data_IF_461300738086
#
_entry.id   IF_461300738086
#
_cell.length_a   1.000
_cell.length_b   1.000
_cell.length_c   1.000
_cell.angle_alpha   90.00
_cell.angle_beta   90.00
_cell.angle_gamma   90.00
#
_symmetry.space_group_name_H-M   'P 1'
#
loop_
_entity.id
_entity.type
_entity.pdbx_description
1 polymer ?
#
# COMPACT_ATOMS: atom_id res chain seq x y z
N UNK A 1 9.20 -18.82 2.43
CA UNK A 1 8.91 -18.38 1.64
C UNK A 1 8.05 -17.20 1.48
N UNK A 2 8.96 -16.32 0.46
CA UNK A 2 8.16 -14.91 0.33
C UNK A 2 6.95 -15.35 -0.64
N UNK A 3 5.45 -14.77 -0.14
CA UNK A 3 4.73 -15.06 -0.64
C UNK A 3 4.66 -13.42 -1.08
N UNK A 4 4.71 -13.74 -2.87
CA UNK A 4 4.83 -12.65 -3.74
C UNK A 4 2.86 -12.65 -4.50
N UNK A 5 2.02 -11.58 -3.54
CA UNK A 5 1.21 -11.18 -3.70
C UNK A 5 1.28 -10.74 -6.08
N UNK A 6 0.79 -11.85 -6.44
CA UNK A 6 0.87 -11.49 -8.04
C UNK A 6 0.03 -10.10 -8.19
N UNK A 7 -0.24 -8.79 -8.76
CA UNK A 7 -0.78 -7.53 -9.37
C UNK A 7 -2.09 -8.41 -10.72
N UNK A 8 -3.07 -8.98 -10.08
CA UNK A 8 -3.79 -9.07 -11.38
C UNK A 8 -4.47 -8.10 -12.40
N UNK A 9 -4.11 -8.74 -14.14
CA UNK A 9 -3.88 -8.03 -14.77
C UNK A 9 -5.59 -6.89 -15.13
N UNK A 10 -6.53 -7.59 -14.28
CA UNK A 10 -7.49 -7.41 -14.32
C UNK A 10 -8.18 -5.86 -13.79
N UNK A 11 -7.37 -5.88 -12.76
CA UNK A 11 -7.75 -4.78 -11.69
C UNK A 11 -6.26 -3.85 -12.67
N UNK A 12 -5.10 -4.24 -13.18
CA UNK A 12 -5.05 -2.73 -13.93
C UNK A 12 -5.45 -2.37 -14.65
N UNK A 13 -6.14 -3.08 -15.56
CA UNK A 13 -7.17 -2.65 -17.10
C UNK A 13 -8.09 -2.07 -16.60
N UNK A 14 -8.92 -2.23 -15.43
CA UNK A 14 -10.02 -1.15 -14.64
C UNK A 14 -9.65 -0.04 -14.38
N UNK A 15 -8.53 0.00 -13.67
CA UNK A 15 -8.04 1.25 -13.28
C UNK A 15 -7.93 2.05 -14.37
N UNK A 16 -6.98 1.46 -15.54
CA UNK A 16 -6.60 2.45 -16.30
C UNK A 16 -8.09 2.87 -17.46
N UNK A 17 -9.39 1.89 -17.15
CA UNK A 17 -10.37 2.05 -18.07
C UNK A 17 -10.98 3.14 -17.09
N UNK A 18 -11.00 2.95 -16.20
CA UNK A 18 -11.67 4.32 -14.91
C UNK A 18 -10.86 5.66 -14.97
N UNK A 19 -9.65 5.73 -15.97
CA UNK A 19 -8.52 6.49 -15.58
C UNK A 19 -8.77 7.45 -16.27
N UNK A 20 -9.38 7.26 -17.60
CA UNK A 20 -9.66 7.91 -18.72
C UNK A 20 -11.21 8.72 -18.47
N UNK A 21 -12.04 7.53 -18.08
CA UNK A 21 -12.85 8.53 -17.63
C UNK A 21 -13.70 9.42 -16.83
N UNK A 22 -12.65 9.32 -15.05
CA UNK A 22 -12.73 9.95 -14.25
C UNK A 22 -11.67 11.54 -14.95
N UNK A 23 -10.99 11.63 -15.82
CA UNK A 23 -10.44 12.60 -16.03
C UNK A 23 -11.47 13.70 -16.79
N UNK A 24 -11.67 12.85 -17.75
CA UNK A 24 -12.36 13.49 -18.78
C UNK A 24 -13.46 14.09 -18.42
N UNK A 25 -14.72 13.66 -17.31
CA UNK A 25 -15.68 14.23 -16.83
C UNK A 25 -14.83 15.38 -15.60
N UNK A 26 -14.22 14.98 -14.92
CA UNK A 26 -13.82 15.83 -14.20
C UNK A 26 -12.97 17.19 -14.90
N UNK A 27 -12.56 17.35 -15.90
CA UNK A 27 -12.09 18.43 -16.76
C UNK A 27 -13.20 19.10 -17.21
N UNK A 28 -14.24 18.57 -17.33
CA UNK A 28 -15.20 19.37 -18.09
C UNK A 28 -16.26 20.06 -16.52
N UNK A 29 -16.03 19.40 -15.58
CA UNK A 29 -16.88 19.63 -14.45
C UNK A 29 -15.90 20.83 -13.78
N UNK A 30 -14.59 20.71 -13.93
CA UNK A 30 -13.92 21.80 -13.12
C UNK A 30 -13.55 22.98 -14.33
N UNK A 31 -13.68 22.69 -15.64
CA UNK A 31 -13.46 23.92 -16.76
C UNK A 31 -11.90 24.10 -16.43
N UNK A 32 -10.49 23.34 -16.40
CA UNK A 32 -9.20 23.53 -16.44
C UNK A 32 -8.48 22.58 -16.96
N UNK A 33 -7.40 22.46 -17.33
CA UNK A 33 -6.43 21.59 -17.38
C UNK A 33 -6.00 21.27 -16.14
N UNK A 34 -6.05 19.45 -15.74
CA UNK A 34 -5.84 18.86 -15.13
C UNK A 34 -3.81 18.80 -14.67
N UNK A 35 -3.58 19.59 -13.40
CA UNK A 35 -2.27 18.80 -13.27
C UNK A 35 -1.77 17.13 -12.94
N UNK A 36 -0.63 16.50 -13.04
CA UNK A 36 -0.61 15.42 -12.80
C UNK A 36 -1.17 14.61 -11.03
N UNK A 37 -0.86 15.38 -9.96
CA UNK A 37 -1.52 15.20 -9.06
C UNK A 37 -3.14 15.14 -9.04
N UNK A 38 -3.93 16.23 -9.22
CA UNK A 38 -5.23 16.36 -9.52
C UNK A 38 -5.85 14.59 -10.32
N UNK A 39 -5.09 14.48 -11.49
CA UNK A 39 -5.65 13.44 -12.70
C UNK A 39 -5.04 11.90 -11.59
N UNK A 40 -4.58 12.10 -10.57
CA UNK A 40 -4.19 10.81 -9.42
C UNK A 40 -5.58 10.62 -8.73
N UNK A 41 -5.27 12.33 -8.08
CA UNK A 41 -6.29 12.27 -6.94
C UNK A 41 -7.71 11.78 -7.55
N UNK A 42 -8.09 12.38 -8.75
CA UNK A 42 -9.31 12.50 -9.40
C UNK A 42 -9.73 10.96 -9.58
N UNK A 43 -9.08 10.40 -10.16
CA UNK A 43 -9.09 8.63 -10.60
C UNK A 43 -9.30 8.23 -9.63
N UNK A 44 -8.87 8.05 -7.67
CA UNK A 44 -9.07 7.48 -7.00
C UNK A 44 -9.75 7.76 -5.95
N UNK A 45 -10.37 8.73 -6.37
CA UNK A 45 -11.99 9.65 -4.98
C UNK A 45 -12.27 7.77 -5.36
N UNK A 46 -13.38 8.00 -4.18
CA UNK A 46 -14.46 6.82 -3.75
C UNK A 46 -15.78 7.57 -4.23
N UNK A 47 -15.78 8.65 -4.19
CA UNK A 47 -17.10 9.76 -5.16
C UNK A 47 -16.32 10.19 -5.73
N UNK A 48 -16.57 9.82 -7.59
CA UNK A 48 -16.40 10.64 -8.30
C UNK A 48 -16.72 12.22 -8.28
N UNK A 49 -17.80 12.57 -7.85
CA UNK A 49 -18.30 13.97 -7.76
C UNK A 49 -18.34 14.68 -6.81
N UNK A 50 -17.19 13.99 -5.57
CA UNK A 50 -16.74 14.64 -4.43
C UNK A 50 -16.25 16.24 -4.83
N UNK A 51 -16.60 17.16 -4.15
CA UNK A 51 -16.10 18.81 -4.37
C UNK A 51 -14.28 18.20 -3.92
N UNK A 52 -13.37 18.82 -4.25
CA UNK A 52 -12.14 19.26 -4.55
C UNK A 52 -11.82 20.47 -3.94
N UNK A 53 -11.55 20.90 -2.63
CA UNK A 53 -10.66 22.02 -2.71
C UNK A 53 -9.39 22.13 -1.38
N UNK A 54 -8.41 22.49 -2.40
CA UNK A 54 -6.87 22.40 -1.80
C UNK A 54 -6.94 23.18 -0.04
N UNK A 55 -6.85 22.52 0.66
CA UNK A 55 -6.77 22.68 2.21
C UNK A 55 -7.83 22.79 2.45
N UNK A 56 -9.53 22.32 2.03
CA UNK A 56 -10.66 22.66 2.31
C UNK A 56 -11.44 21.52 2.54
N UNK A 57 -11.05 20.35 2.04
CA UNK A 57 -12.27 19.32 1.68
C UNK A 57 -11.09 17.76 2.24
N UNK A 58 -12.00 16.92 3.01
CA UNK A 58 -11.40 15.64 2.99
C UNK A 58 -12.22 14.69 2.26
N UNK A 59 -11.43 13.68 1.90
CA UNK A 59 -12.03 13.09 0.39
C UNK A 59 -11.40 11.47 1.00
N UNK A 60 -12.69 10.71 0.80
CA UNK A 60 -12.08 8.73 0.85
C UNK A 60 -11.74 8.79 -0.48
N UNK A 61 -10.71 8.06 -0.72
CA UNK A 61 -9.86 7.42 -1.87
C UNK A 61 -10.02 5.93 -1.73
N UNK A 62 -9.86 5.04 -3.21
CA UNK A 62 -9.89 3.50 -3.67
C UNK A 62 -8.59 3.69 -3.99
N UNK A 63 -7.55 3.05 -2.73
CA UNK A 63 -6.61 2.50 -3.72
C UNK A 63 -6.32 1.26 -4.43
N UNK A 64 -5.57 1.57 -5.46
CA UNK A 64 -5.47 0.47 -6.25
C UNK A 64 -4.30 -0.90 -5.33
N UNK A 65 -3.42 -0.60 -4.88
CA UNK A 65 -2.34 -1.25 -4.23
C UNK A 65 -2.13 -0.46 -2.69
N UNK A 66 -1.60 -1.57 -1.87
CA UNK A 66 -1.07 -0.92 -0.65
C UNK A 66 0.59 -1.41 -0.57
N UNK A 67 1.68 -0.58 -0.30
CA UNK A 67 2.73 -1.17 0.27
C UNK A 67 2.72 -0.71 1.71
N UNK A 68 3.44 -1.55 2.83
CA UNK A 68 3.41 -1.23 3.82
C UNK A 68 4.51 -1.73 4.49
N UNK A 69 5.34 -0.64 5.48
CA UNK A 69 6.29 -0.78 6.36
C UNK A 69 6.51 -1.58 7.66
N UNK A 70 7.41 -2.39 8.00
CA UNK A 70 7.26 -2.89 8.98
C UNK A 70 6.78 -2.28 10.60
N UNK A 71 7.32 -1.16 10.55
CA UNK A 71 7.22 -0.36 12.30
C UNK A 71 5.69 -0.18 12.09
N UNK A 72 5.14 -0.08 10.84
CA UNK A 72 3.87 0.67 10.63
C UNK A 72 2.58 -0.73 10.29
N UNK A 73 3.06 -1.56 9.70
CA UNK A 73 2.49 -2.73 9.33
C UNK A 73 1.18 -3.30 10.33
N UNK A 74 1.90 -3.15 11.74
CA UNK A 74 1.99 -3.85 12.74
C UNK A 74 0.50 -3.45 12.61
N UNK A 75 0.43 -2.09 12.82
CA UNK A 75 -0.97 -1.29 13.81
C UNK A 75 -2.28 -1.65 12.40
N UNK A 76 -1.50 -1.28 11.52
CA UNK A 76 -2.44 -1.23 10.09
C UNK A 76 -2.94 -3.05 9.87
N UNK A 77 -2.44 -4.28 10.34
CA UNK A 77 -2.67 -5.19 10.42
C UNK A 77 -3.76 -6.01 10.97
N UNK A 78 -3.20 -5.18 12.61
CA UNK A 78 -4.33 -5.19 13.57
C UNK A 78 -5.48 -4.83 13.32
N UNK A 79 -5.65 -3.70 13.10
CA UNK A 79 -7.05 -3.22 12.86
C UNK A 79 -7.63 -3.72 11.80
N UNK A 80 -7.01 -4.36 10.10
CA UNK A 80 -7.39 -5.58 9.57
C UNK A 80 -8.00 -6.28 10.15
N UNK A 81 -7.37 -7.04 10.70
CA UNK A 81 -7.94 -8.18 11.14
C UNK A 81 -9.27 -8.23 12.33
N UNK A 82 -8.83 -7.09 13.54
CA UNK A 82 -10.16 -6.75 13.89
C UNK A 82 -11.31 -6.24 13.21
N UNK A 83 -11.09 -5.95 12.04
CA UNK A 83 -12.50 -5.40 11.26
C UNK A 83 -12.93 -6.73 10.96
N UNK A 84 -12.30 -7.71 10.68
CA UNK A 84 -12.84 -9.44 10.48
C UNK A 84 -12.97 -9.74 9.02
N UNK A 85 -12.17 -8.94 8.12
CA UNK A 85 -12.46 -9.02 6.64
C UNK A 85 -11.62 -10.10 6.02
N UNK A 86 -12.04 -11.12 5.57
CA UNK A 86 -11.84 -12.00 4.94
C UNK A 86 -10.29 -12.18 4.06
N UNK A 87 -9.84 -11.27 3.68
CA UNK A 87 -8.87 -11.03 2.52
C UNK A 87 -8.89 -9.24 2.56
N UNK A 88 -7.48 -9.12 1.75
CA UNK A 88 -7.49 -7.74 1.42
C UNK A 88 -8.30 -7.65 -0.38
N UNK A 89 -8.31 -5.90 -0.06
CA UNK A 89 -9.17 -6.04 -0.85
C UNK A 89 -8.68 -5.41 -2.52
N UNK A 90 -7.45 -4.91 -2.65
CA UNK A 90 -6.96 -4.81 -3.10
C UNK A 90 -5.43 -5.45 -3.27
N UNK A 91 -4.14 -5.21 -3.77
CA UNK A 91 -3.07 -6.24 -3.91
C UNK A 91 -2.09 -5.80 -2.64
N UNK A 92 -1.55 -5.84 -1.79
CA UNK A 92 -1.10 -5.34 -0.51
C UNK A 92 0.28 -6.24 -0.58
N UNK A 93 1.50 -5.53 0.16
CA UNK A 93 2.69 -6.02 0.32
C UNK A 93 3.11 -5.25 1.77
N UNK A 94 3.97 -6.18 2.76
CA UNK A 94 4.80 -5.88 3.71
C UNK A 94 5.99 -6.04 3.43
N UNK A 95 6.86 -4.88 3.96
CA UNK A 95 8.17 -4.76 3.91
C UNK A 95 9.12 -4.58 5.19
N UNK A 96 9.69 -5.74 5.23
CA UNK A 96 10.73 -5.50 6.38
C UNK A 96 11.91 -4.89 6.47
N UNK A 97 12.19 -3.55 6.71
CA UNK A 97 13.55 -3.08 6.15
C UNK A 97 13.41 -2.10 7.24
N UNK A 98 12.48 -1.31 8.03
CA UNK A 98 12.60 -0.15 8.85
C UNK A 98 13.42 -0.45 9.97
N UNK A 99 13.41 -1.60 10.75
CA UNK A 99 13.39 -2.50 11.88
C UNK A 99 14.86 -2.83 11.87
N UNK A 100 15.79 -2.80 10.65
CA UNK A 100 17.07 -2.86 10.63
C UNK A 100 18.28 -1.47 10.71
N UNK A 101 18.85 -1.98 11.40
CA UNK A 101 19.48 -0.93 12.31
C UNK A 101 20.91 -0.73 11.43
N UNK A 102 20.88 0.43 10.55
CA UNK A 102 22.64 0.86 9.38
C UNK A 102 23.75 1.50 11.18
N UNK A 103 23.90 0.27 11.67
CA UNK A 103 25.17 0.77 12.89
C UNK A 103 26.43 0.37 12.82
N UNK A 104 26.57 -0.79 11.81
CA UNK A 104 28.06 -1.88 12.13
C UNK A 104 27.96 -2.31 10.35
N UNK A 105 27.34 -2.82 9.85
CA UNK A 105 27.41 -3.65 8.81
C UNK A 105 25.93 -4.47 8.28
N UNK A 106 25.81 -4.51 6.68
CA UNK A 106 24.28 -5.51 6.48
C UNK A 106 23.92 -6.68 7.06
N UNK A 107 25.35 -7.41 7.38
CA UNK A 107 25.21 -8.72 8.02
C UNK A 107 25.04 -8.85 9.20
N UNK A 108 25.36 -8.28 9.99
CA UNK A 108 25.42 -8.18 11.56
C UNK A 108 24.45 -7.54 11.77
N UNK A 109 24.07 -6.35 11.12
CA UNK A 109 22.98 -5.36 11.46
C UNK A 109 21.35 -6.14 11.23
N UNK A 110 21.34 -7.14 10.00
CA UNK A 110 20.61 -8.04 9.94
C UNK A 110 19.84 -9.34 10.71
N UNK A 111 21.08 -10.00 11.42
CA UNK A 111 21.05 -10.64 12.11
C UNK A 111 20.76 -10.23 13.57
N UNK A 112 20.77 -9.08 14.07
CA UNK A 112 20.03 -8.61 15.22
C UNK A 112 19.15 -7.72 15.21
N UNK A 113 18.37 -7.46 14.06
CA UNK A 113 17.08 -7.39 13.96
C UNK A 113 16.19 -8.46 13.41
N UNK A 114 16.41 -9.51 13.16
CA UNK A 114 16.15 -11.00 12.82
C UNK A 114 15.87 -11.47 14.35
N UNK A 115 16.80 -11.45 15.21
CA UNK A 115 16.91 -11.46 16.52
C UNK A 115 16.13 -10.71 17.57
N UNK A 116 16.35 -9.38 17.17
CA UNK A 116 15.71 -8.61 17.81
C UNK A 116 14.10 -8.32 17.96
N UNK A 117 13.44 -9.02 16.82
CA UNK A 117 12.23 -8.66 16.06
C UNK A 117 11.32 -9.74 15.74
N UNK A 118 12.24 -11.05 16.28
CA UNK A 118 11.40 -11.37 15.80
C UNK A 118 9.87 -11.89 15.94
N UNK A 119 9.05 -11.20 17.34
CA UNK A 119 7.61 -11.65 17.17
C UNK A 119 7.33 -10.20 16.72
N UNK A 120 7.55 -9.10 15.96
CA UNK A 120 6.99 -8.61 14.59
C UNK A 120 7.15 -9.36 13.74
N UNK A 121 8.24 -9.98 13.09
CA UNK A 121 8.23 -10.66 11.97
C UNK A 121 7.52 -11.91 11.78
N UNK A 122 7.43 -12.68 12.48
CA UNK A 122 6.49 -13.78 12.66
C UNK A 122 4.90 -13.40 12.80
N UNK A 123 4.56 -11.94 13.43
CA UNK A 123 3.33 -11.48 12.96
C UNK A 123 2.93 -11.42 11.68
N UNK A 124 4.14 -10.25 11.52
CA UNK A 124 3.84 -9.79 9.99
C UNK A 124 3.57 -11.05 8.80
N UNK A 125 4.59 -11.85 8.82
CA UNK A 125 4.55 -13.05 8.26
C UNK A 125 3.35 -13.97 7.67
N UNK A 126 2.88 -14.58 9.42
CA UNK A 126 1.67 -14.92 9.53
C UNK A 126 0.34 -14.25 8.84
N UNK A 127 0.20 -12.90 9.71
CA UNK A 127 -1.05 -12.26 8.95
C UNK A 127 -1.06 -12.06 7.38
N UNK A 128 0.20 -12.28 6.67
CA UNK A 128 0.34 -11.94 4.97
C UNK A 128 0.01 -12.77 4.35
N UNK A 129 0.48 -14.13 5.01
CA UNK A 129 -0.36 -15.40 4.27
C UNK A 129 -1.48 -15.73 4.43
N UNK A 130 -1.74 -15.55 5.83
CA UNK A 130 -3.44 -15.40 6.13
C UNK A 130 -4.73 -15.09 5.24
N UNK A 131 -4.05 -13.60 5.00
CA UNK A 131 -5.17 -13.08 3.88
C UNK A 131 -4.77 -12.28 2.91
N UNK A 132 -3.84 -13.24 2.07
CA UNK A 132 -3.08 -12.76 0.97
C UNK A 132 -2.55 -11.53 0.75
N UNK A 133 -1.50 -11.07 1.55
CA UNK A 133 -0.60 -10.23 1.25
C UNK A 133 0.78 -11.12 1.12
N UNK A 134 1.77 -10.04 0.31
CA UNK A 134 2.74 -10.54 -0.23
C UNK A 134 3.73 -9.68 1.26
N UNK A 135 4.15 -10.92 1.74
CA UNK A 135 5.57 -10.33 2.57
C UNK A 135 7.45 -10.48 2.50
N UNK A 136 7.87 -9.70 2.41
CA UNK A 136 8.97 -9.32 2.21
C UNK A 136 9.84 -9.21 3.42
N UNK A 137 10.27 -10.62 3.84
CA UNK A 137 11.05 -10.49 4.49
C UNK A 137 12.55 -9.61 5.44
N UNK A 138 13.22 -9.69 5.92
CA UNK A 138 14.06 -8.66 6.60
C UNK A 138 15.50 -9.34 5.35
N UNK A 139 15.99 -8.28 4.89
CA UNK A 139 17.32 -8.04 4.21
C UNK A 139 16.44 -8.93 2.44
N UNK A 140 14.83 -8.51 2.28
CA UNK A 140 14.74 -8.36 1.04
C UNK A 140 14.62 -8.07 0.18
N UNK A 141 14.66 -6.38 0.93
CA UNK A 141 15.02 -5.46 -0.30
C UNK A 141 13.74 -4.19 0.62
N UNK A 142 14.23 -3.09 0.45
CA UNK A 142 13.45 -1.56 1.02
C UNK A 142 12.25 -1.28 0.04
N UNK A 143 11.02 -1.12 1.28
CA UNK A 143 9.65 -0.62 0.59
C UNK A 143 10.02 0.87 -0.20
N UNK A 144 10.99 1.76 -0.32
CA UNK A 144 11.36 2.68 -1.20
C UNK A 144 11.28 2.41 -2.55
N UNK A 145 11.73 1.18 -3.47
CA UNK A 145 12.14 0.76 -4.96
C UNK A 145 10.82 -0.12 -4.84
N UNK A 146 9.86 0.21 -4.27
CA UNK A 146 8.33 -0.82 -4.98
C UNK A 146 7.58 0.03 -5.84
#
# INVERSE_FOLDING_TARGET
MAVTASTPIELVNAAYARFDERIDAARTRLGHPLTLAEKILIAHLADPDAEIERGGTYNDLNPDRVAMQDATAQMALLQFVTAGLPQVAVPSTVHCDHLIQAKENAHVDLLAAEETNAEVYDFLESVSAKYGLGFWKPGAGIIHQV
#
